data_IF_228219435434
#
_entry.id   IF_228219435434
#
_cell.length_a   1.000
_cell.length_b   1.000
_cell.length_c   1.000
_cell.angle_alpha   90.00
_cell.angle_beta   90.00
_cell.angle_gamma   90.00
#
_symmetry.space_group_name_H-M   'P 1'
#
loop_
_entity.id
_entity.type
_entity.pdbx_description
1 polymer ?
#
# COMPACT_ATOMS: atom_id res chain seq x y z
N UNK A 1 -3.20 4.16 4.52
CA UNK A 1 -4.74 3.72 4.68
C UNK A 1 -4.65 2.26 3.97
N UNK A 2 -4.09 1.56 3.44
CA UNK A 2 -4.17 0.40 3.00
C UNK A 2 -3.92 -0.99 4.28
N UNK A 3 -2.98 -0.45 4.77
CA UNK A 3 -2.41 -1.26 6.45
C UNK A 3 -3.76 -1.23 7.22
N UNK A 4 -4.61 0.01 7.55
CA UNK A 4 -5.51 0.01 7.96
C UNK A 4 -7.00 -0.53 7.57
N UNK A 5 -7.41 -0.74 6.37
CA UNK A 5 -8.39 -1.16 6.04
C UNK A 5 -8.04 -2.48 5.93
N UNK A 6 -6.76 -3.27 5.97
CA UNK A 6 -6.64 -4.31 6.50
C UNK A 6 -6.20 -4.82 7.77
N UNK A 7 -6.04 -3.88 8.56
CA UNK A 7 -6.12 -4.70 10.38
C UNK A 7 -7.52 -3.94 10.57
N UNK A 8 -8.32 -3.11 10.25
CA UNK A 8 -9.09 -2.61 10.85
C UNK A 8 -10.57 -3.45 10.32
N UNK A 9 -10.40 -3.48 9.12
CA UNK A 9 -11.65 -3.99 8.17
C UNK A 9 -11.51 -5.72 7.88
N UNK A 10 -10.18 -6.14 7.93
CA UNK A 10 -9.69 -7.38 7.54
C UNK A 10 -9.94 -7.45 5.70
N UNK A 11 -9.79 -6.58 5.37
CA UNK A 11 -9.68 -6.60 3.79
C UNK A 11 -8.19 -6.81 3.16
N UNK A 12 -8.38 -8.31 2.55
CA UNK A 12 -6.91 -8.35 1.84
C UNK A 12 -7.38 -7.86 0.30
N UNK A 13 -6.06 -7.23 0.26
CA UNK A 13 -6.16 -6.75 -1.43
C UNK A 13 -4.94 -7.49 -2.14
N UNK A 14 -5.31 -7.76 -3.48
CA UNK A 14 -4.83 -8.21 -4.34
C UNK A 14 -3.55 -7.13 -5.43
N UNK A 15 -3.69 -7.35 -6.76
CA UNK A 15 -3.06 -6.71 -7.67
C UNK A 15 -4.29 -5.95 -8.31
N UNK A 16 -4.94 -6.39 -8.14
CA UNK A 16 -6.38 -5.03 -8.76
C UNK A 16 -6.09 -3.69 -8.09
N UNK A 17 -5.97 -2.91 -9.30
CA UNK A 17 -6.37 -1.56 -9.10
C UNK A 17 -6.08 -1.12 -10.16
N UNK A 18 -7.65 -0.07 -10.25
CA UNK A 18 -7.97 0.73 -11.84
C UNK A 18 -7.77 2.29 -11.19
N UNK A 19 -7.83 2.75 -12.12
CA UNK A 19 -7.73 4.35 -12.14
C UNK A 19 -7.14 5.24 -11.23
N UNK A 20 -5.58 4.33 -11.06
CA UNK A 20 -4.97 4.91 -10.20
C UNK A 20 -4.48 6.27 -10.85
N UNK A 21 -4.52 7.54 -10.51
CA UNK A 21 -4.33 9.12 -11.07
C UNK A 21 -3.45 9.21 -9.23
N UNK A 22 -2.95 9.93 -10.00
CA UNK A 22 -1.54 11.02 -9.25
C UNK A 22 -1.91 12.40 -9.68
N UNK A 23 -2.65 13.90 -8.90
CA UNK A 23 -2.89 14.57 -9.10
C UNK A 23 -2.16 15.67 -8.49
N UNK A 24 -2.10 17.07 -8.76
CA UNK A 24 -1.62 18.01 -7.94
C UNK A 24 -2.28 19.37 -8.06
N UNK A 25 -2.83 19.66 -6.84
CA UNK A 25 -3.68 20.87 -6.90
C UNK A 25 -3.17 21.91 -5.83
N UNK A 26 -2.70 22.92 -5.97
CA UNK A 26 -2.97 24.34 -5.21
C UNK A 26 -1.49 23.59 -4.03
N UNK A 27 -0.42 22.96 -4.38
CA UNK A 27 0.95 22.25 -3.68
C UNK A 27 0.32 21.04 -3.21
N UNK A 28 -0.65 20.67 -3.09
CA UNK A 28 -1.30 19.07 -2.39
C UNK A 28 -1.01 18.58 -3.75
N UNK A 29 -0.72 17.24 -3.26
CA UNK A 29 -0.81 16.17 -4.16
C UNK A 29 -2.25 14.85 -3.69
N UNK A 30 -2.74 14.32 -4.55
CA UNK A 30 -4.03 14.11 -4.19
C UNK A 30 -3.32 12.15 -4.99
N UNK A 31 -3.90 11.24 -4.76
CA UNK A 31 -3.78 9.64 -5.32
C UNK A 31 -5.15 9.07 -4.94
N UNK A 32 -5.77 8.80 -6.67
CA UNK A 32 -7.20 7.96 -5.98
C UNK A 32 -7.12 6.92 -6.97
N UNK A 33 -7.54 5.30 -6.36
CA UNK A 33 -7.88 4.45 -6.92
C UNK A 33 -8.90 3.91 -6.47
N UNK A 34 -9.01 2.37 -7.22
CA UNK A 34 -10.21 1.49 -6.94
C UNK A 34 -9.66 0.33 -6.70
N UNK A 35 -9.52 -0.28 -5.42
CA UNK A 35 -8.49 -1.39 -4.89
C UNK A 35 -9.98 -2.71 -5.03
N UNK A 36 -9.15 -3.73 -5.72
CA UNK A 36 -9.97 -4.93 -5.92
C UNK A 36 -9.33 -6.02 -4.49
N UNK A 37 -10.45 -6.77 -3.81
CA UNK A 37 -9.78 -7.64 -2.77
C UNK A 37 -10.65 -8.46 -2.08
N UNK A 38 -10.71 -8.88 -1.11
CA UNK A 38 -11.31 -10.29 -0.44
C UNK A 38 -11.25 -9.44 1.09
N UNK A 39 -12.45 -10.75 2.07
CA UNK A 39 -12.17 -10.76 3.46
C UNK A 39 -11.23 -11.69 3.82
N UNK A 40 -9.94 -11.49 4.35
CA UNK A 40 -9.16 -12.17 5.10
C UNK A 40 -9.21 -13.43 6.21
N UNK A 41 -8.98 -14.35 5.39
CA UNK A 41 -9.29 -15.65 6.31
C UNK A 41 -7.64 -16.33 6.24
N UNK A 42 -7.33 -16.98 7.38
CA UNK A 42 -6.11 -17.72 7.86
C UNK A 42 -6.48 -18.94 6.59
N UNK A 43 -7.18 -19.66 6.55
CA UNK A 43 -7.16 -20.65 6.00
C UNK A 43 -6.67 -20.76 4.11
N UNK A 44 -7.39 -19.30 3.48
CA UNK A 44 -6.92 -18.84 1.79
C UNK A 44 -5.37 -18.20 2.13
N UNK A 45 -5.68 -17.44 2.86
CA UNK A 45 -4.05 -16.83 2.98
C UNK A 45 -2.99 -16.85 3.52
N UNK A 46 -3.12 -17.42 4.48
CA UNK A 46 -2.13 -18.29 5.60
C UNK A 46 -1.82 -17.74 6.48
N UNK A 47 -0.87 -17.93 7.76
CA UNK A 47 0.03 -16.93 8.17
C UNK A 47 1.48 -16.73 8.39
N UNK A 48 2.32 -16.13 8.05
CA UNK A 48 3.56 -16.40 7.92
C UNK A 48 4.32 -15.67 9.10
N UNK A 49 4.05 -15.08 10.08
CA UNK A 49 4.35 -15.12 11.05
C UNK A 49 4.63 -13.54 11.72
N UNK A 50 4.54 -12.65 10.08
CA UNK A 50 4.64 -11.68 10.07
C UNK A 50 3.64 -10.38 10.09
N UNK A 51 3.35 -9.25 10.71
CA UNK A 51 2.46 -8.53 10.62
C UNK A 51 2.80 -7.07 10.93
N UNK A 52 2.75 -6.31 9.77
CA UNK A 52 3.07 -5.01 9.70
C UNK A 52 2.19 -4.43 10.24
N UNK A 53 2.79 -3.49 11.61
CA UNK A 53 2.59 -2.50 12.53
C UNK A 53 2.67 -1.34 12.17
N UNK A 54 2.86 -0.80 11.61
CA UNK A 54 2.77 0.85 10.91
C UNK A 54 3.86 0.97 9.84
N UNK A 55 3.74 2.00 8.58
CA UNK A 55 4.18 2.64 7.66
C UNK A 55 5.03 3.66 8.76
N UNK A 56 6.66 3.73 7.67
CA UNK A 56 7.42 4.66 8.61
C UNK A 56 7.78 5.75 7.92
N UNK A 57 8.22 6.60 7.66
CA UNK A 57 9.95 7.50 6.93
C UNK A 57 11.10 6.86 6.73
N UNK A 58 11.07 6.04 7.74
CA UNK A 58 12.55 4.90 7.69
C UNK A 58 13.47 4.99 6.41
N UNK A 59 14.13 5.54 6.08
CA UNK A 59 15.10 5.29 4.49
C UNK A 59 14.18 5.64 3.11
N UNK A 60 12.82 6.28 3.30
CA UNK A 60 11.84 6.29 2.22
C UNK A 60 12.48 6.90 0.93
N UNK A 61 12.54 6.52 -0.05
CA UNK A 61 12.98 6.86 -1.22
C UNK A 61 12.01 6.78 -2.15
N UNK A 62 11.87 8.00 -3.02
CA UNK A 62 10.69 7.72 -4.34
C UNK A 62 11.66 8.74 -5.41
N UNK A 63 12.22 7.65 -6.09
CA UNK A 63 13.52 8.20 -7.14
C UNK A 63 12.97 7.77 -8.77
N UNK A 64 13.22 8.57 -9.45
CA UNK A 64 13.57 8.29 -11.00
C UNK A 64 14.60 7.89 -11.12
N UNK A 65 15.06 6.77 -11.94
CA UNK A 65 15.96 6.08 -12.36
C UNK A 65 15.29 5.25 -14.30
N UNK A 66 16.16 6.20 -14.44
CA UNK A 66 16.03 6.09 -16.20
C UNK A 66 14.73 6.65 -16.38
N UNK A 67 14.23 5.25 -16.94
CA UNK A 67 12.37 5.45 -17.22
C UNK A 67 11.67 4.91 -16.33
N UNK A 68 12.04 4.12 -15.17
CA UNK A 68 11.44 3.67 -14.45
C UNK A 68 11.59 4.46 -12.90
N UNK A 69 10.17 4.63 -11.98
CA UNK A 69 10.02 4.55 -10.97
C UNK A 69 10.74 4.16 -9.80
N UNK A 70 11.45 4.13 -8.74
CA UNK A 70 12.34 3.20 -7.73
C UNK A 70 11.01 3.70 -6.76
N UNK A 71 10.36 3.08 -5.87
CA UNK A 71 9.72 3.32 -4.35
C UNK A 71 10.84 2.30 -3.47
N UNK A 72 10.74 2.48 -2.14
CA UNK A 72 11.77 2.04 -1.18
C UNK A 72 11.10 2.49 0.43
N UNK A 73 11.00 2.07 1.40
CA UNK A 73 10.35 2.22 2.48
C UNK A 73 10.63 0.92 3.49
N UNK A 74 11.34 1.35 4.61
CA UNK A 74 10.95 0.52 6.09
C UNK A 74 9.60 0.45 6.67
N UNK A 75 9.12 -0.51 7.21
CA UNK A 75 8.16 -0.62 7.51
C UNK A 75 8.22 -1.27 9.48
N UNK A 76 7.68 -1.10 10.32
CA UNK A 76 7.53 -1.71 11.87
C UNK A 76 6.74 -2.64 11.53
N UNK A 77 7.30 -4.06 12.08
CA UNK A 77 7.25 -5.21 12.20
C UNK A 77 6.73 -5.92 13.70
#
# INVERSE_FOLDING_TARGET
ELLYLFDGKKFAFGNYFENLTISKVNERYFLKTLIGGEKYSIDKHGFKGVVVKAMTYHMMSIEKIDNLWKLQYVVDI
#
